data_IF_685799299312
#
_entry.id   IF_685799299312
#
_cell.length_a   1.000
_cell.length_b   1.000
_cell.length_c   1.000
_cell.angle_alpha   90.00
_cell.angle_beta   90.00
_cell.angle_gamma   90.00
#
_symmetry.space_group_name_H-M   'P 1'
#
loop_
_entity.id
_entity.type
_entity.pdbx_description
1 polymer ?
#
# COMPACT_ATOMS: atom_id res chain seq x y z
N UNK A 1 -14.16 24.41 5.76
CA UNK A 1 -13.93 23.95 7.26
C UNK A 1 -14.14 22.30 7.71
N UNK A 2 -15.58 22.38 7.12
CA UNK A 2 -15.43 20.51 8.25
C UNK A 2 -14.75 19.52 7.05
N UNK A 3 -14.67 20.47 5.63
CA UNK A 3 -13.75 19.45 4.51
C UNK A 3 -12.51 18.99 4.81
N UNK A 4 -12.06 20.40 5.19
CA UNK A 4 -10.66 20.50 5.15
C UNK A 4 -9.90 19.30 6.42
N UNK A 5 -11.22 19.30 7.38
CA UNK A 5 -10.78 18.33 9.05
C UNK A 5 -10.41 16.97 8.70
N UNK A 6 -11.75 16.81 7.91
CA UNK A 6 -12.15 15.61 7.37
C UNK A 6 -10.87 14.92 6.74
N UNK A 7 -10.50 15.60 5.43
CA UNK A 7 -9.53 15.07 4.95
C UNK A 7 -8.23 15.08 5.48
N UNK A 8 -8.11 16.09 6.67
CA UNK A 8 -6.53 15.96 7.62
C UNK A 8 -6.98 14.45 8.08
N UNK A 9 -8.04 14.06 8.81
CA UNK A 9 -8.41 12.97 9.37
C UNK A 9 -8.26 11.67 8.82
N UNK A 10 -8.60 11.84 7.31
CA UNK A 10 -8.67 10.70 6.63
C UNK A 10 -7.32 10.47 5.75
N UNK A 11 -6.15 11.46 6.05
CA UNK A 11 -5.54 10.82 4.98
C UNK A 11 -4.30 10.58 5.93
N UNK A 12 -3.04 9.76 5.67
CA UNK A 12 -2.06 9.54 6.28
C UNK A 12 -0.75 9.95 5.33
N UNK A 13 -0.14 10.85 6.30
CA UNK A 13 1.29 11.03 5.59
C UNK A 13 2.32 9.96 5.52
N UNK A 14 3.47 10.40 4.65
CA UNK A 14 4.29 9.42 4.53
C UNK A 14 5.25 9.27 5.51
N UNK A 15 5.31 9.94 6.42
CA UNK A 15 5.46 10.08 7.49
C UNK A 15 5.32 9.31 8.78
N UNK A 16 4.15 9.26 8.59
CA UNK A 16 3.10 8.47 9.61
C UNK A 16 3.58 7.10 9.50
N UNK A 17 3.16 6.61 7.83
CA UNK A 17 3.01 5.11 7.51
C UNK A 17 4.94 4.48 7.65
N UNK A 18 5.57 5.66 7.43
CA UNK A 18 6.87 5.25 7.75
C UNK A 18 7.42 4.86 9.41
N UNK A 19 6.72 5.64 10.29
CA UNK A 19 7.30 5.52 11.37
C UNK A 19 6.49 3.61 11.96
N UNK A 20 5.40 3.37 11.33
CA UNK A 20 4.56 2.11 11.52
C UNK A 20 5.66 1.03 10.68
N UNK A 21 6.18 1.20 9.44
CA UNK A 21 7.16 0.37 9.16
C UNK A 21 8.39 0.06 10.20
N UNK A 22 9.29 1.42 10.34
CA UNK A 22 9.99 0.81 11.23
C UNK A 22 9.26 0.25 12.56
N UNK A 23 8.49 0.88 13.62
CA UNK A 23 7.97 -0.43 14.29
C UNK A 23 7.83 -1.44 13.89
N UNK A 24 7.30 -1.78 12.56
CA UNK A 24 7.14 -3.42 12.81
C UNK A 24 8.68 -4.30 11.93
N UNK A 25 9.95 -3.93 12.39
CA UNK A 25 10.95 -4.11 11.80
C UNK A 25 11.48 -5.30 10.45
N UNK A 26 10.59 -4.94 9.67
CA UNK A 26 10.46 -5.42 8.07
C UNK A 26 11.72 -5.42 7.21
N UNK A 27 12.04 -5.61 6.45
CA UNK A 27 12.82 -5.08 5.12
C UNK A 27 12.38 -4.07 4.59
N UNK A 28 13.41 -3.23 4.42
CA UNK A 28 13.35 -1.90 3.53
C UNK A 28 12.28 -1.79 3.04
N UNK A 29 11.55 -0.97 3.26
CA UNK A 29 10.19 -0.46 2.37
C UNK A 29 10.53 0.56 1.29
N UNK A 30 9.73 0.87 0.39
CA UNK A 30 10.00 2.43 -0.16
C UNK A 30 8.23 3.19 -0.34
N UNK A 31 8.58 3.81 -0.80
CA UNK A 31 7.34 4.84 -0.77
C UNK A 31 6.73 5.36 -2.26
N UNK A 32 5.58 5.09 -2.74
CA UNK A 32 5.37 5.63 -3.72
C UNK A 32 6.22 5.42 -5.38
N UNK A 33 6.04 4.21 -5.44
CA UNK A 33 6.86 3.50 -6.89
C UNK A 33 6.21 3.08 -7.67
N UNK A 34 6.31 3.29 -8.81
CA UNK A 34 5.52 2.91 -9.95
C UNK A 34 5.87 1.14 -9.79
N UNK A 35 4.81 0.05 -9.98
CA UNK A 35 5.36 -1.23 -10.11
C UNK A 35 4.84 -1.65 -11.23
N UNK A 36 5.62 -2.06 -12.44
CA UNK A 36 5.21 -2.92 -13.33
C UNK A 36 5.39 -4.27 -13.89
N UNK A 37 5.10 -4.69 -14.91
CA UNK A 37 4.91 -5.98 -14.90
C UNK A 37 6.44 -6.69 -15.83
N UNK A 38 6.77 -7.69 -16.45
CA UNK A 38 7.80 -8.40 -17.10
C UNK A 38 7.90 -7.26 -18.06
N UNK A 39 6.93 -6.88 -18.98
CA UNK A 39 7.12 -6.40 -20.06
C UNK A 39 6.90 -5.17 -19.87
N UNK A 40 7.24 -4.34 -18.62
CA UNK A 40 7.59 -3.27 -18.84
C UNK A 40 6.07 -2.51 -18.48
N UNK A 41 4.78 -2.91 -18.49
CA UNK A 41 3.65 -2.34 -18.77
C UNK A 41 3.40 -2.05 -16.98
N UNK A 42 2.36 -0.44 -17.02
CA UNK A 42 2.05 -0.37 -15.71
C UNK A 42 1.32 -1.09 -14.84
N UNK A 43 1.41 -1.54 -13.48
CA UNK A 43 0.56 -2.41 -12.92
C UNK A 43 -0.03 -0.93 -11.70
N UNK A 44 0.49 -1.00 -11.14
CA UNK A 44 0.25 0.49 -10.10
C UNK A 44 1.61 0.95 -9.54
N UNK A 45 1.02 2.16 -8.18
CA UNK A 45 1.61 2.61 -7.58
C UNK A 45 1.40 2.71 -6.46
N UNK A 46 1.99 1.57 -5.50
CA UNK A 46 1.24 1.41 -4.31
C UNK A 46 1.90 2.39 -3.13
N UNK A 47 1.63 3.04 -1.96
CA UNK A 47 1.67 3.78 -1.29
C UNK A 47 3.12 3.19 -0.44
N UNK A 48 3.60 1.65 -0.03
CA UNK A 48 4.36 1.16 0.37
C UNK A 48 4.68 0.06 -0.31
N UNK A 49 5.87 -0.01 -0.62
CA UNK A 49 6.56 -0.93 -1.14
C UNK A 49 7.73 -2.34 -0.80
N UNK A 50 7.58 -3.35 -0.36
CA UNK A 50 8.83 -3.84 0.23
C UNK A 50 9.03 -5.21 -1.65
N UNK A 51 9.92 -4.89 -2.15
CA UNK A 51 10.60 -5.42 -3.14
C UNK A 51 10.98 -6.46 -3.11
N UNK A 52 11.72 -7.07 -2.10
CA UNK A 52 12.34 -8.28 -1.61
C UNK A 52 11.03 -9.53 -1.89
N UNK A 53 9.81 -9.19 -1.50
CA UNK A 53 9.05 -10.03 -1.64
C UNK A 53 8.02 -9.86 -2.39
N UNK A 54 8.11 -8.77 -3.23
CA UNK A 54 6.45 -8.14 -3.81
C UNK A 54 5.73 -7.70 -3.00
N UNK A 55 5.49 -7.02 -1.94
CA UNK A 55 4.67 -6.89 -0.86
C UNK A 55 4.05 -5.56 -1.33
N UNK A 56 3.30 -5.20 -1.10
CA UNK A 56 2.19 -3.83 -1.38
C UNK A 56 1.61 -3.55 -0.13
N UNK A 57 1.76 -1.98 0.31
CA UNK A 57 0.96 -1.82 1.13
C UNK A 57 0.10 -0.81 0.73
N UNK A 58 -1.36 -0.29 0.71
CA UNK A 58 -2.24 0.60 0.22
C UNK A 58 -3.34 0.91 1.16
N UNK A 59 -3.03 2.17 1.75
CA UNK A 59 -3.43 2.69 2.51
C UNK A 59 -4.78 3.54 1.87
N UNK A 60 -5.73 3.83 2.26
CA UNK A 60 -6.93 3.98 1.95
C UNK A 60 -7.28 4.80 1.94
N UNK A 61 -7.99 5.97 1.03
CA UNK A 61 -8.73 7.34 0.99
C UNK A 61 -9.75 7.22 1.58
N UNK A 62 -10.69 7.39 2.45
CA UNK A 62 -12.25 7.57 3.04
C UNK A 62 -12.86 8.40 1.95
N UNK A 63 -12.32 9.24 0.67
CA UNK A 63 -12.82 10.10 -0.09
C UNK A 63 -13.72 8.81 -1.15
N UNK A 64 -13.53 7.54 -1.39
CA UNK A 64 -14.03 7.03 -2.17
C UNK A 64 -15.66 6.56 -1.42
N UNK A 65 -15.79 7.16 -0.46
CA UNK A 65 -17.15 6.84 0.36
C UNK A 65 -18.40 7.97 -0.37
N UNK A 66 -17.83 8.86 -0.83
CA UNK A 66 -18.68 9.80 -1.67
C UNK A 66 -18.19 10.12 -2.91
N UNK A 67 -17.62 9.09 -3.64
CA UNK A 67 -17.02 9.44 -4.88
C UNK A 67 -17.15 8.08 -5.55
N UNK A 68 -18.00 7.34 -5.94
CA UNK A 68 -18.22 5.55 -6.47
C UNK A 68 -16.97 5.81 -7.28
N UNK A 69 -16.54 5.86 -8.56
CA UNK A 69 -15.62 6.20 -9.45
C UNK A 69 -14.47 6.38 -8.88
N UNK A 70 -13.97 6.97 -7.61
CA UNK A 70 -12.66 6.64 -6.78
C UNK A 70 -12.68 5.34 -6.09
N UNK A 71 -13.60 4.49 -5.53
CA UNK A 71 -13.91 3.33 -4.66
C UNK A 71 -13.38 2.59 -5.89
N UNK A 72 -14.23 2.60 -7.27
CA UNK A 72 -14.25 1.56 -8.62
C UNK A 72 -12.56 1.37 -8.65
N UNK A 73 -12.14 2.77 -9.02
CA UNK A 73 -10.52 2.57 -9.40
C UNK A 73 -9.49 2.14 -8.36
N UNK A 74 -9.96 2.27 -7.10
CA UNK A 74 -8.81 1.76 -5.76
C UNK A 74 -9.32 -0.11 -5.96
N UNK A 75 -10.29 -1.14 -6.34
CA UNK A 75 -10.98 -2.02 -6.83
C UNK A 75 -10.17 -2.50 -7.77
N UNK A 76 -10.03 -2.00 -8.66
CA UNK A 76 -9.41 -1.88 -9.85
C UNK A 76 -8.15 -2.23 -9.74
N UNK A 77 -7.28 -1.22 -9.21
CA UNK A 77 -5.89 -0.91 -8.89
C UNK A 77 -5.23 -2.39 -7.98
N UNK A 78 -6.37 -2.85 -7.27
CA UNK A 78 -6.05 -3.81 -6.38
C UNK A 78 -5.84 -4.65 -7.18
N UNK A 79 -7.12 -5.77 -7.63
CA UNK A 79 -6.88 -6.33 -8.29
C UNK A 79 -6.23 -6.57 -9.35
N UNK A 80 -5.92 -5.76 -10.24
CA UNK A 80 -4.49 -5.85 -11.11
C UNK A 80 -3.25 -6.01 -10.44
N UNK A 81 -3.31 -5.84 -9.46
CA UNK A 81 -1.85 -6.19 -8.68
C UNK A 81 -2.07 -7.66 -7.94
N UNK A 82 -2.80 -7.86 -7.53
CA UNK A 82 -3.12 -9.10 -7.41
C UNK A 82 -3.39 -10.28 -8.37
N UNK A 83 -3.36 -10.01 -9.80
CA UNK A 83 -3.49 -10.33 -10.84
C UNK A 83 -2.58 -11.13 -11.23
N UNK A 84 -1.71 -10.35 -10.76
CA UNK A 84 -0.24 -10.26 -10.77
C UNK A 84 0.97 -11.11 -9.49
N UNK A 85 0.18 -11.42 -9.11
CA UNK A 85 0.69 -12.22 -7.73
C UNK A 85 0.98 -11.54 -6.83
N UNK A 86 0.82 -10.03 -6.64
CA UNK A 86 1.59 -8.91 -5.43
C UNK A 86 0.47 -9.54 -4.21
N UNK A 87 1.06 -9.88 -3.29
CA UNK A 87 -0.02 -9.66 -1.65
C UNK A 87 0.01 -7.74 -1.98
N UNK A 88 -1.43 -7.90 -1.27
CA UNK A 88 -1.77 -6.15 -1.24
C UNK A 88 -2.48 -6.29 0.05
N UNK A 89 -2.21 -5.51 1.30
CA UNK A 89 -2.16 -5.04 2.45
C UNK A 89 -3.15 -3.64 2.38
N UNK A 90 -4.49 -3.83 2.19
CA UNK A 90 -5.01 -2.59 2.30
C UNK A 90 -5.25 -2.50 3.95
N UNK A 91 -5.51 -0.64 3.82
CA UNK A 91 -5.25 -0.51 5.54
C UNK A 91 -6.12 0.91 5.36
N UNK A 92 -7.17 1.25 6.45
CA UNK A 92 -7.18 2.42 6.41
C UNK A 92 -6.56 3.62 7.13
N UNK A 93 -6.78 4.86 6.95
CA UNK A 93 -6.14 5.73 7.86
C UNK A 93 -6.63 5.41 9.34
N UNK A 94 -7.68 5.87 9.53
CA UNK A 94 -8.48 5.71 11.01
C UNK A 94 -7.76 4.31 11.85
N UNK A 95 -7.40 3.54 10.97
CA UNK A 95 -6.58 2.37 11.35
C UNK A 95 -5.08 2.39 11.84
N UNK A 96 -4.58 3.71 10.95
CA UNK A 96 -3.24 3.79 11.55
C UNK A 96 -3.22 4.73 12.77
N UNK A 97 -4.22 5.56 12.43
CA UNK A 97 -4.43 6.36 14.14
C UNK A 97 -4.51 5.96 15.37
N UNK A 98 -5.58 5.31 15.39
CA UNK A 98 -6.66 4.54 16.23
C UNK A 98 -6.31 3.16 17.17
N UNK A 99 -5.49 2.30 15.92
CA UNK A 99 -5.16 1.16 16.24
C UNK A 99 -3.80 0.53 15.28
N UNK A 100 -2.53 1.01 15.82
CA UNK A 100 -0.97 0.86 15.04
C UNK A 100 -0.92 -0.14 15.29
N UNK A 101 -1.30 -0.58 16.43
CA UNK A 101 -0.70 -2.45 17.16
C UNK A 101 -1.16 -3.35 16.02
N UNK A 102 -2.25 -3.27 15.63
CA UNK A 102 -3.06 -4.14 14.62
C UNK A 102 -2.34 -4.06 13.44
N UNK A 103 -2.22 -2.59 12.82
CA UNK A 103 -1.50 -2.56 11.31
C UNK A 103 -0.29 -3.31 11.34
N UNK A 104 0.10 -2.61 12.62
CA UNK A 104 1.83 -3.53 12.66
C UNK A 104 1.84 -5.41 12.74
N UNK A 105 0.65 -5.27 13.34
CA UNK A 105 0.63 -7.31 13.27
C UNK A 105 0.53 -7.71 11.30
N UNK A 106 -0.61 -6.57 11.21
CA UNK A 106 -1.08 -6.78 10.01
C UNK A 106 0.11 -6.97 8.98
N UNK A 107 0.79 -6.41 9.09
CA UNK A 107 1.93 -5.70 7.85
C UNK A 107 2.71 -7.04 7.76
N UNK A 108 3.47 -7.77 9.45
CA UNK A 108 4.11 -8.39 9.46
C UNK A 108 3.21 -9.82 8.84
N UNK A 109 2.49 -10.34 9.08
CA UNK A 109 1.39 -11.40 8.79
C UNK A 109 1.32 -11.56 7.18
N UNK A 110 1.11 -10.18 6.85
CA UNK A 110 1.09 -10.06 4.81
C UNK A 110 2.24 -10.46 4.44
N UNK A 111 3.73 -10.03 4.98
CA UNK A 111 4.89 -10.15 4.77
C UNK A 111 5.50 -11.37 4.76
N UNK A 112 4.85 -12.46 5.62
CA UNK A 112 5.23 -13.57 6.25
C UNK A 112 4.73 -14.55 4.77
N UNK A 113 3.42 -13.83 4.61
CA UNK A 113 2.53 -14.51 3.04
C UNK A 113 3.05 -14.21 2.21
N UNK A 114 3.65 -12.89 1.96
CA UNK A 114 4.40 -12.49 0.48
C UNK A 114 5.37 -13.72 0.68
N UNK A 115 6.59 -13.61 1.55
CA UNK A 115 7.60 -14.32 1.96
C UNK A 115 7.43 -15.65 1.29
N UNK A 116 6.38 -16.28 1.86
CA UNK A 116 5.93 -17.63 1.91
C UNK A 116 5.62 -18.64 0.36
N UNK A 117 5.45 -17.78 -0.89
CA UNK A 117 5.35 -18.01 -2.04
C UNK A 117 6.62 -17.74 -3.15
N UNK A 118 6.17 -18.07 -3.89
CA UNK A 118 7.43 -17.30 -5.19
C UNK A 118 6.93 -16.28 -5.51
N UNK A 119 8.29 -15.35 -5.76
CA UNK A 119 7.85 -13.78 -5.87
C UNK A 119 7.62 -13.87 -7.32
N UNK A 120 6.68 -13.18 -7.56
CA UNK A 120 6.17 -12.83 -8.89
C UNK A 120 7.45 -11.89 -9.87
N UNK A 121 6.66 -12.11 -11.17
CA UNK A 121 7.78 -11.39 -12.09
C UNK A 121 7.36 -10.00 -12.34
N UNK A 122 7.51 -8.86 -11.33
CA UNK A 122 7.01 -7.70 -11.57
C UNK A 122 8.59 -7.13 -10.81
N UNK A 123 8.11 -5.59 -11.56
CA UNK A 123 9.45 -4.64 -11.02
C UNK A 123 8.88 -3.46 -10.64
N UNK A 124 9.94 -2.94 -9.67
CA UNK A 124 9.71 -1.67 -9.38
C UNK A 124 10.53 -0.61 -10.27
N UNK A 125 10.02 0.52 -10.53
CA UNK A 125 10.61 1.34 -11.31
C UNK A 125 11.20 2.43 -10.42
N UNK A 126 12.70 3.03 -10.68
CA UNK A 126 13.21 4.06 -9.64
C UNK A 126 12.50 5.29 -9.56
N UNK A 127 12.73 5.97 -8.69
CA UNK A 127 12.27 6.98 -8.69
C UNK A 127 13.08 7.95 -9.40
N UNK A 128 12.31 8.69 -9.65
CA UNK A 128 12.80 10.23 -11.03
C UNK A 128 13.84 10.19 -10.27
N UNK A 129 15.45 10.84 -10.73
CA UNK A 129 16.16 11.28 -10.45
C UNK A 129 16.43 12.49 -10.43
#
# INVERSE_FOLDING_TARGET
>A
MLREVSADVHSVSEAEARRLWLRSGLPRMVFNRKIVDADGQFIAMPDGWIDDVAFAWDIDSLDWHLAPEAYKSTVERRTRMQNHGIIVLPTLPSAVRDNPDRVIADLRSHYQLASSRPRPEVRMLRAPG
#
